data_IF_172308763569
#
_entry.id   IF_172308763569
#
_cell.length_a   1.000
_cell.length_b   1.000
_cell.length_c   1.000
_cell.angle_alpha   90.00
_cell.angle_beta   90.00
_cell.angle_gamma   90.00
#
_symmetry.space_group_name_H-M   'P 1'
#
loop_
_entity.id
_entity.type
_entity.pdbx_description
1 polymer ?
#
# COMPACT_ATOMS: atom_id res chain seq x y z
N UNK A 1 -9.27 -0.96 4.08
CA UNK A 1 -8.26 -1.80 4.33
C UNK A 1 -7.91 -2.64 5.26
N UNK A 2 -8.57 -2.66 6.62
CA UNK A 2 -8.55 -3.21 7.82
C UNK A 2 -9.24 -4.16 8.13
N UNK A 3 -10.60 -4.09 7.80
CA UNK A 3 -11.15 -5.47 8.23
C UNK A 3 -11.70 -6.37 6.69
N UNK A 4 -11.84 -7.98 6.97
CA UNK A 4 -11.71 -8.91 5.92
C UNK A 4 -13.43 -8.81 5.77
N UNK A 5 -14.23 -8.36 6.11
CA UNK A 5 -15.90 -8.43 5.86
C UNK A 5 -15.90 -6.99 4.80
N UNK A 6 -14.99 -5.91 5.00
CA UNK A 6 -15.27 -4.82 4.07
C UNK A 6 -14.86 -5.31 2.47
N UNK A 7 -13.94 -6.79 2.56
CA UNK A 7 -13.20 -6.80 1.39
C UNK A 7 -14.43 -7.42 0.25
N UNK A 8 -15.73 -6.71 -0.29
CA UNK A 8 -16.74 -7.21 -1.05
C UNK A 8 -16.35 -6.75 -2.85
N UNK A 9 -16.98 -7.42 -3.29
CA UNK A 9 -16.73 -7.50 -4.82
C UNK A 9 -16.65 -6.27 -5.92
N UNK A 10 -17.17 -5.07 -4.89
CA UNK A 10 -17.82 -4.14 -5.85
C UNK A 10 -16.74 -3.05 -5.45
N UNK A 11 -17.06 -2.71 -4.53
CA UNK A 11 -16.47 -1.16 -4.03
C UNK A 11 -14.61 -1.50 -3.31
N UNK A 12 -14.21 -2.70 -2.93
CA UNK A 12 -13.30 -3.30 -2.51
C UNK A 12 -11.89 -3.12 -3.76
N UNK A 13 -12.34 -3.92 -4.71
CA UNK A 13 -11.35 -3.88 -6.62
C UNK A 13 -11.35 -2.10 -6.95
N UNK A 14 -12.31 -1.62 -6.47
CA UNK A 14 -12.28 0.00 -6.97
C UNK A 14 -11.34 0.46 -6.34
N UNK A 15 -11.90 0.71 -5.08
CA UNK A 15 -11.31 2.28 -4.10
C UNK A 15 -10.07 1.68 -4.18
N UNK A 16 -9.11 0.49 -3.41
CA UNK A 16 -7.98 0.58 -3.21
C UNK A 16 -7.16 0.69 -4.45
N UNK A 17 -7.52 -0.27 -5.54
CA UNK A 17 -6.06 0.18 -6.50
C UNK A 17 -6.28 1.76 -6.96
N UNK A 18 -7.17 2.35 -7.26
CA UNK A 18 -7.71 3.63 -7.41
C UNK A 18 -6.72 4.88 -6.85
N UNK A 19 -6.40 4.40 -5.26
CA UNK A 19 -6.25 4.95 -4.16
C UNK A 19 -4.52 4.88 -4.43
N UNK A 20 -3.88 3.61 -4.52
CA UNK A 20 -2.94 3.18 -4.39
C UNK A 20 -2.15 3.20 -5.62
N UNK A 21 -2.53 3.62 -6.71
CA UNK A 21 -1.75 3.94 -7.50
C UNK A 21 -0.95 5.48 -7.90
N UNK A 22 -1.49 6.24 -6.64
CA UNK A 22 -1.12 8.19 -6.74
C UNK A 22 0.64 7.77 -6.34
N UNK A 23 0.60 6.90 -5.59
CA UNK A 23 2.13 7.16 -4.57
C UNK A 23 3.36 6.52 -5.70
N UNK A 24 2.46 5.31 -6.29
CA UNK A 24 3.45 4.25 -6.89
C UNK A 24 3.73 5.18 -8.23
N UNK A 25 2.68 6.03 -8.77
CA UNK A 25 3.48 6.71 -9.96
C UNK A 25 4.37 7.45 -9.49
N UNK A 26 4.17 8.53 -8.52
CA UNK A 26 4.71 9.93 -7.96
C UNK A 26 6.59 8.92 -7.82
N UNK A 27 6.90 8.19 -7.46
CA UNK A 27 7.91 7.69 -6.96
C UNK A 27 8.26 6.85 -8.06
N UNK A 28 7.41 6.18 -9.02
CA UNK A 28 8.01 5.72 -10.17
C UNK A 28 8.50 6.75 -10.97
N UNK A 29 7.72 8.02 -11.20
CA UNK A 29 8.47 9.16 -12.01
C UNK A 29 9.67 9.79 -11.70
N UNK A 30 9.67 9.80 -10.00
CA UNK A 30 11.13 10.09 -9.11
C UNK A 30 12.72 9.29 -10.18
N UNK A 31 12.08 8.02 -9.36
CA UNK A 31 13.46 6.99 -9.37
C UNK A 31 13.65 6.91 -10.93
N UNK A 32 12.36 7.22 -11.96
CA UNK A 32 12.82 7.01 -13.27
C UNK A 32 14.10 8.03 -14.00
N UNK A 33 13.27 9.07 -13.87
CA UNK A 33 13.75 10.63 -13.79
C UNK A 33 15.29 10.44 -13.83
N UNK A 34 15.47 10.32 -12.50
CA UNK A 34 16.75 11.02 -11.63
C UNK A 34 18.19 9.67 -11.41
N UNK A 35 17.24 8.22 -11.80
CA UNK A 35 18.15 7.42 -11.32
C UNK A 35 18.24 5.99 -12.76
N UNK A 36 17.17 6.44 -13.67
CA UNK A 36 16.66 5.20 -14.27
C UNK A 36 16.20 4.26 -13.77
N UNK A 37 16.25 4.03 -12.10
CA UNK A 37 15.78 2.91 -11.76
C UNK A 37 14.25 2.55 -12.43
N UNK A 38 13.91 1.05 -12.32
CA UNK A 38 12.60 0.66 -12.88
C UNK A 38 11.80 0.14 -11.61
N UNK A 39 12.18 0.38 -10.33
CA UNK A 39 11.91 -0.32 -9.32
C UNK A 39 10.50 0.86 -8.40
N UNK A 40 10.39 1.98 -8.44
CA UNK A 40 9.64 2.91 -7.50
C UNK A 40 8.50 2.37 -7.60
N UNK A 41 7.24 1.97 -8.21
CA UNK A 41 6.10 1.55 -7.89
C UNK A 41 6.41 0.87 -6.51
N UNK A 42 7.68 -0.75 -6.77
CA UNK A 42 7.57 -1.90 -5.86
C UNK A 42 7.94 -1.56 -4.53
N UNK A 43 9.10 -0.13 -4.37
CA UNK A 43 9.65 0.46 -3.20
C UNK A 43 8.17 0.74 -2.42
N UNK A 44 7.53 1.53 -2.47
CA UNK A 44 5.87 2.17 -2.92
C UNK A 44 5.33 0.96 -1.83
N UNK A 45 4.61 0.23 -2.68
CA UNK A 45 3.71 -0.95 -2.10
C UNK A 45 4.78 -1.69 -1.05
N UNK A 46 6.27 -1.87 -0.91
CA UNK A 46 6.89 -2.63 0.20
C UNK A 46 6.67 -1.94 1.47
N UNK A 47 7.04 -0.26 1.24
CA UNK A 47 6.57 0.32 2.14
C UNK A 47 5.17 0.51 3.15
N UNK A 48 4.21 0.30 2.11
CA UNK A 48 2.94 0.20 2.57
C UNK A 48 2.37 -0.81 3.41
N UNK A 49 2.71 -1.88 2.71
CA UNK A 49 2.87 -3.51 3.02
C UNK A 49 3.44 -3.75 4.56
N UNK A 50 5.09 -3.17 4.45
CA UNK A 50 5.82 -3.12 5.99
C UNK A 50 5.20 -2.10 7.16
N UNK A 51 4.22 -0.91 6.96
CA UNK A 51 3.87 0.27 7.74
C UNK A 51 2.12 -1.23 7.71
N UNK A 52 1.37 -1.58 7.19
CA UNK A 52 0.12 -2.14 7.26
C UNK A 52 0.55 -3.57 8.18
N UNK A 53 1.46 -4.42 8.38
CA UNK A 53 1.92 -5.27 8.61
C UNK A 53 2.55 -5.04 10.39
N UNK A 54 3.48 -3.65 10.37
CA UNK A 54 3.45 -3.44 11.86
C UNK A 54 2.49 -2.50 12.91
N UNK A 55 1.36 -2.55 11.86
CA UNK A 55 0.18 -1.93 12.58
C UNK A 55 -0.98 -3.01 12.92
N UNK A 56 -1.48 -4.15 12.08
CA UNK A 56 -1.79 -5.27 12.78
C UNK A 56 -1.27 -5.87 13.59
N UNK A 57 0.13 -6.12 13.32
CA UNK A 57 0.83 -6.46 14.91
C UNK A 57 0.92 -6.11 16.15
N UNK A 58 1.64 -4.82 16.04
CA UNK A 58 1.65 -3.84 17.13
C UNK A 58 0.28 -3.58 18.04
N UNK A 59 -0.46 -2.90 17.08
CA UNK A 59 -1.81 -2.50 17.53
C UNK A 59 -2.99 -3.12 17.73
N UNK A 60 -3.43 -3.82 16.82
CA UNK A 60 -4.33 -4.81 16.76
C UNK A 60 -4.33 -6.17 17.40
N UNK A 61 -3.85 -6.92 17.05
CA UNK A 61 -3.06 -8.37 18.02
C UNK A 61 -2.51 -7.83 19.03
N UNK A 62 -1.76 -7.09 19.38
CA UNK A 62 -1.03 -6.95 20.98
C UNK A 62 -1.62 -6.14 22.07
N UNK A 63 -1.84 -4.68 21.32
CA UNK A 63 -2.93 -3.97 22.34
C UNK A 63 -4.16 -4.17 22.33
N UNK A 64 -5.28 -4.49 21.47
CA UNK A 64 -6.19 -4.13 21.32
C UNK A 64 -6.86 -5.91 21.42
N UNK A 65 -6.62 -6.98 21.66
CA UNK A 65 -6.48 -7.95 21.72
C UNK A 65 -7.14 -8.65 22.85
#
# INVERSE_FOLDING_TARGET
>A
DFWLDWKDRQWWPIVTPITAITFCAALQYYNWVNYRQPFGATITILALLAGKWVTIVAAWYWWSN
#
